data_IF_542730530346
#
_entry.id   IF_542730530346
#
_cell.length_a   1.000
_cell.length_b   1.000
_cell.length_c   1.000
_cell.angle_alpha   90.00
_cell.angle_beta   90.00
_cell.angle_gamma   90.00
#
_symmetry.space_group_name_H-M   'P 1'
#
loop_
_entity.id
_entity.type
_entity.pdbx_description
1 polymer ?
#
# COMPACT_ATOMS: atom_id res chain seq x y z
N UNK A 1 12.87 15.60 -2.14
CA UNK A 1 12.63 15.31 -0.66
C UNK A 1 11.55 16.01 -0.41
N UNK A 2 10.77 15.77 0.05
CA UNK A 2 9.45 16.30 0.62
C UNK A 2 9.93 16.59 1.98
N UNK A 3 9.80 17.34 2.66
CA UNK A 3 10.06 18.17 4.18
C UNK A 3 8.41 18.07 4.59
N UNK A 4 8.91 17.52 5.69
CA UNK A 4 7.86 17.52 6.80
C UNK A 4 7.62 18.51 8.00
N UNK A 5 7.07 19.08 8.10
CA UNK A 5 6.89 19.87 9.56
C UNK A 5 5.85 19.87 10.56
N UNK A 6 6.09 19.07 11.69
CA UNK A 6 5.41 18.71 12.59
C UNK A 6 5.11 19.85 13.36
N UNK A 7 3.75 20.13 14.05
CA UNK A 7 4.09 20.84 15.27
C UNK A 7 3.23 20.29 16.28
N UNK A 8 3.79 19.95 17.48
CA UNK A 8 4.20 19.31 18.34
C UNK A 8 4.04 19.78 19.77
N UNK A 9 3.05 19.58 20.85
CA UNK A 9 3.44 20.42 22.02
C UNK A 9 3.93 19.97 23.03
N UNK A 10 5.20 20.00 24.16
CA UNK A 10 6.66 19.68 24.71
C UNK A 10 6.03 18.42 25.13
N UNK A 11 4.96 18.16 25.66
CA UNK A 11 4.25 16.66 26.27
C UNK A 11 4.13 15.51 24.91
N UNK A 12 3.85 15.55 23.38
CA UNK A 12 3.99 15.05 22.69
C UNK A 12 5.55 14.97 22.12
N UNK A 13 6.15 15.67 22.23
CA UNK A 13 7.70 15.83 21.95
C UNK A 13 8.35 14.85 23.17
N UNK A 14 8.30 15.04 24.15
CA UNK A 14 8.96 14.46 25.05
C UNK A 14 8.60 12.97 24.80
N UNK A 15 7.21 12.82 24.61
CA UNK A 15 6.72 10.95 24.69
C UNK A 15 7.26 10.48 23.19
N UNK A 16 7.63 11.19 22.12
CA UNK A 16 8.03 10.54 20.88
C UNK A 16 9.52 10.55 20.89
N UNK A 17 10.43 11.10 21.94
CA UNK A 17 11.61 10.79 22.23
C UNK A 17 11.59 9.92 23.19
N UNK A 18 11.01 9.74 24.42
CA UNK A 18 11.10 8.51 25.04
C UNK A 18 10.84 6.85 24.28
N UNK A 19 10.03 7.34 23.48
CA UNK A 19 9.74 6.28 22.78
C UNK A 19 11.27 6.10 21.40
N UNK A 20 11.49 6.68 21.30
CA UNK A 20 12.84 6.38 20.49
C UNK A 20 13.91 6.33 20.97
N UNK A 21 13.87 6.40 22.06
CA UNK A 21 15.50 6.04 22.86
C UNK A 21 15.65 4.69 23.15
N UNK A 22 14.07 4.13 23.74
CA UNK A 22 14.50 2.40 23.58
C UNK A 22 14.81 1.81 22.52
N UNK A 23 14.96 2.38 21.45
CA UNK A 23 15.56 1.57 19.88
C UNK A 23 16.95 2.76 19.61
N UNK A 24 17.40 3.54 20.40
CA UNK A 24 18.40 4.44 19.96
C UNK A 24 18.18 5.16 19.06
N UNK A 25 17.02 5.64 18.72
CA UNK A 25 16.59 6.83 17.51
C UNK A 25 16.62 8.29 18.35
N UNK A 26 17.15 9.23 17.43
CA UNK A 26 16.70 10.92 17.43
C UNK A 26 14.95 10.68 17.63
N UNK A 27 14.69 12.28 17.59
CA UNK A 27 13.44 12.21 17.19
C UNK A 27 12.73 12.39 16.00
N UNK A 28 13.69 12.74 15.16
CA UNK A 28 12.94 12.80 13.41
C UNK A 28 13.17 11.40 13.14
N UNK A 29 14.17 10.82 13.81
CA UNK A 29 14.19 8.87 12.98
C UNK A 29 12.61 8.45 13.51
N UNK A 30 12.36 8.85 14.67
CA UNK A 30 11.58 8.37 15.50
C UNK A 30 9.92 9.15 15.16
N UNK A 31 9.87 10.32 14.48
CA UNK A 31 8.64 10.41 13.37
C UNK A 31 8.82 9.54 12.48
N UNK A 32 9.78 9.66 11.60
CA UNK A 32 9.93 8.97 10.24
C UNK A 32 9.23 7.56 10.42
N UNK A 33 9.79 6.69 11.30
CA UNK A 33 9.45 5.00 11.94
C UNK A 33 7.91 5.15 11.88
N UNK A 34 7.16 6.28 12.66
CA UNK A 34 5.40 6.03 13.36
C UNK A 34 4.97 6.38 12.03
N UNK A 35 5.51 7.58 11.05
CA UNK A 35 4.63 7.73 9.91
C UNK A 35 4.71 6.36 9.27
N UNK A 36 5.86 6.08 8.65
CA UNK A 36 6.07 5.03 7.80
C UNK A 36 5.27 3.84 8.18
N UNK A 37 4.96 3.46 9.61
CA UNK A 37 4.60 2.32 10.66
C UNK A 37 2.75 2.62 10.47
N UNK A 38 2.40 3.62 10.35
CA UNK A 38 1.04 4.29 9.99
C UNK A 38 0.36 4.06 8.66
N UNK A 39 1.48 4.55 7.92
CA UNK A 39 1.40 4.45 6.48
C UNK A 39 0.84 3.20 5.73
N UNK A 40 2.13 2.03 6.61
CA UNK A 40 1.97 0.70 5.98
C UNK A 40 0.52 0.17 6.52
N UNK A 41 0.25 0.31 7.48
CA UNK A 41 -0.76 -0.02 8.35
C UNK A 41 -1.91 0.24 7.19
N UNK A 42 -2.24 1.58 6.57
CA UNK A 42 -3.27 2.26 6.40
C UNK A 42 -2.90 1.40 4.75
N UNK A 43 -2.13 1.35 3.56
CA UNK A 43 -1.82 0.87 2.76
C UNK A 43 -2.15 -1.25 3.13
N UNK A 44 -1.76 -1.76 3.98
CA UNK A 44 -2.26 -3.25 4.64
C UNK A 44 -4.12 -3.23 4.31
N UNK A 45 -4.73 -2.05 4.89
CA UNK A 45 -6.32 -2.13 5.02
C UNK A 45 -6.80 -1.59 4.16
N UNK A 46 -6.49 -1.14 3.02
CA UNK A 46 -6.79 -0.75 1.80
C UNK A 46 -5.68 -1.18 0.57
N UNK A 47 -5.56 -2.29 -0.13
CA UNK A 47 -5.07 -2.34 -1.23
C UNK A 47 -5.69 -1.29 -2.33
N UNK A 48 -4.97 0.00 -2.30
CA UNK A 48 -4.99 1.17 -3.82
C UNK A 48 -5.70 0.26 -5.09
N UNK A 49 -6.99 0.70 -5.07
CA UNK A 49 -8.08 0.22 -5.84
C UNK A 49 -7.74 1.37 -7.18
N UNK A 50 -6.90 1.11 -8.17
CA UNK A 50 -7.24 2.10 -9.08
C UNK A 50 -8.41 1.96 -10.19
N UNK A 51 -8.46 2.36 -11.12
CA UNK A 51 -9.76 2.65 -11.72
C UNK A 51 -8.84 2.29 -13.22
N UNK A 52 -9.41 1.34 -13.94
CA UNK A 52 -8.74 0.62 -15.04
C UNK A 52 -9.42 1.96 -15.90
N UNK A 53 -8.75 2.04 -16.93
CA UNK A 53 -9.01 2.80 -18.29
C UNK A 53 -10.44 2.03 -18.77
N UNK A 54 -11.25 3.12 -19.31
CA UNK A 54 -12.43 2.78 -20.01
C UNK A 54 -12.47 1.03 -20.79
N UNK A 55 -11.39 1.53 -21.47
CA UNK A 55 -11.13 0.44 -23.15
C UNK A 55 -10.39 -1.14 -21.79
N UNK A 56 -9.98 -0.89 -20.72
CA UNK A 56 -9.37 -2.50 -20.33
C UNK A 56 -10.89 -2.74 -19.06
N UNK A 57 -12.12 -2.00 -18.63
CA UNK A 57 -12.81 -2.12 -18.30
C UNK A 57 -13.69 -2.60 -18.92
N UNK A 58 -13.99 -2.51 -20.03
CA UNK A 58 -14.40 -2.92 -21.32
C UNK A 58 -14.43 -4.29 -21.56
N UNK A 59 -12.66 -4.71 -21.90
CA UNK A 59 -12.62 -5.93 -21.95
C UNK A 59 -12.36 -6.70 -20.75
N UNK A 60 -12.42 -6.53 -19.66
CA UNK A 60 -12.64 -7.12 -18.33
C UNK A 60 -13.86 -7.76 -18.69
N UNK A 61 -15.07 -6.97 -18.16
CA UNK A 61 -16.27 -7.24 -18.78
C UNK A 61 -17.16 -8.12 -19.21
N UNK A 62 -16.31 -8.06 -20.47
CA UNK A 62 -16.58 -8.81 -21.89
C UNK A 62 -15.76 -10.34 -21.43
N UNK A 63 -14.79 -10.54 -20.76
CA UNK A 63 -14.36 -11.80 -20.46
C UNK A 63 -14.70 -12.45 -19.24
N UNK A 64 -15.37 -12.09 -18.46
CA UNK A 64 -16.17 -12.29 -17.51
C UNK A 64 -17.45 -12.95 -17.97
N UNK A 65 -18.00 -12.20 -18.91
CA UNK A 65 -18.98 -13.13 -19.29
C UNK A 65 -18.88 -14.10 -20.25
N UNK A 66 -18.09 -13.83 -21.48
CA UNK A 66 -17.48 -15.38 -22.02
C UNK A 66 -17.22 -16.55 -20.86
N UNK A 67 -16.67 -16.22 -20.15
CA UNK A 67 -16.64 -17.13 -19.20
C UNK A 67 -17.64 -17.74 -18.59
N UNK A 68 -18.58 -17.21 -18.32
CA UNK A 68 -19.97 -17.07 -17.68
C UNK A 68 -20.74 -18.11 -18.83
N UNK A 69 -20.61 -17.44 -20.20
CA UNK A 69 -21.20 -18.41 -21.14
C UNK A 69 -20.28 -19.47 -21.16
N UNK A 70 -19.50 -20.04 -20.65
CA UNK A 70 -18.63 -21.18 -20.75
C UNK A 70 -17.79 -21.08 -22.56
N UNK A 71 -17.45 -20.08 -22.74
CA UNK A 71 -16.51 -19.99 -23.90
C UNK A 71 -15.20 -19.96 -23.42
N UNK A 72 -14.20 -20.28 -22.02
CA UNK A 72 -13.38 -19.82 -21.57
C UNK A 72 -12.74 -21.56 -22.07
N UNK A 73 -11.56 -21.97 -22.35
CA UNK A 73 -10.74 -22.82 -21.63
C UNK A 73 -9.99 -23.36 -20.83
N UNK A 74 -9.88 -23.76 -20.14
CA UNK A 74 -9.07 -24.27 -18.67
C UNK A 74 -7.38 -24.07 -19.74
N UNK A 75 -6.61 -23.41 -19.28
CA UNK A 75 -4.81 -23.36 -19.05
C UNK A 75 -4.11 -24.56 -18.82
N UNK A 76 -3.77 -25.15 -19.74
CA UNK A 76 -3.09 -26.87 -19.57
C UNK A 76 -1.23 -26.23 -19.49
N UNK A 77 -1.03 -25.07 -19.55
CA UNK A 77 0.68 -24.97 -20.37
C UNK A 77 1.18 -24.39 -18.69
N UNK A 78 2.59 -24.46 -18.55
CA UNK A 78 3.12 -24.37 -18.11
C UNK A 78 3.68 -22.52 -17.99
N UNK A 79 3.55 -21.97 -16.70
CA UNK A 79 4.16 -20.63 -16.51
C UNK A 79 5.38 -20.17 -16.93
N UNK A 80 6.23 -20.95 -17.16
CA UNK A 80 7.61 -20.72 -17.25
C UNK A 80 7.70 -19.17 -18.34
N UNK A 81 6.69 -18.58 -18.47
CA UNK A 81 6.67 -17.32 -19.93
C UNK A 81 6.45 -15.92 -18.92
N UNK A 82 6.34 -16.30 -17.70
CA UNK A 82 5.91 -15.00 -16.50
C UNK A 82 6.94 -14.13 -15.88
N UNK A 83 8.40 -15.50 -15.89
CA UNK A 83 9.38 -15.28 -14.84
C UNK A 83 11.02 -14.27 -16.27
#
# INVERSE_FOLDING_TARGET
>A
MTKIQLTLTDKEAQLLTMYGEQFGYNTAKTAKFIVQKATEQIFHQSMPTFMLSKKQEGQGITAIQEHRNGNTIPFSGSLDFLD
#
